data_IF_576143966771
#
_entry.id   IF_576143966771
#
_cell.length_a   1.000
_cell.length_b   1.000
_cell.length_c   1.000
_cell.angle_alpha   90.00
_cell.angle_beta   90.00
_cell.angle_gamma   90.00
#
_symmetry.space_group_name_H-M   'P 1'
#
loop_
_entity.id
_entity.type
_entity.pdbx_description
1 polymer ?
#
# COMPACT_ATOMS: atom_id res chain seq x y z
N UNK A 1 6.70 -11.26 6.37
CA UNK A 1 5.69 -12.18 5.42
C UNK A 1 6.67 -11.76 4.10
N UNK A 2 6.63 -12.85 2.78
CA UNK A 2 7.24 -12.47 1.45
C UNK A 2 6.30 -11.84 0.48
N UNK A 3 7.16 -10.74 -0.27
CA UNK A 3 6.26 -10.17 -1.07
C UNK A 3 7.05 -9.98 -2.34
N UNK A 4 6.21 -10.11 -3.62
CA UNK A 4 7.09 -9.66 -5.04
C UNK A 4 7.65 -7.75 -4.84
N UNK A 5 9.25 -7.82 -4.82
CA UNK A 5 9.64 -6.82 -5.54
C UNK A 5 9.68 -6.78 -7.19
N UNK A 6 8.95 -5.80 -7.46
CA UNK A 6 8.83 -5.90 -8.85
C UNK A 6 9.25 -4.76 -9.44
N UNK A 7 10.55 -4.89 -10.39
CA UNK A 7 11.03 -4.01 -11.06
C UNK A 7 11.28 -3.86 -12.35
N UNK A 8 10.87 -2.29 -12.59
CA UNK A 8 10.63 -1.84 -14.03
C UNK A 8 11.33 -0.84 -14.53
N UNK A 9 12.22 -1.16 -15.84
CA UNK A 9 12.42 -0.26 -16.81
C UNK A 9 12.34 0.27 -17.20
N UNK A 10 11.75 1.99 -17.40
CA UNK A 10 11.25 2.60 -18.29
C UNK A 10 11.84 3.46 -18.77
N UNK A 11 11.79 3.85 -19.89
CA UNK A 11 12.43 5.13 -20.67
C UNK A 11 13.30 6.50 -19.95
N UNK A 12 13.32 7.00 -18.77
CA UNK A 12 13.37 7.81 -17.64
C UNK A 12 13.86 7.03 -16.65
N UNK A 13 14.12 5.97 -16.33
CA UNK A 13 14.60 5.72 -15.13
C UNK A 13 13.92 3.94 -14.74
N UNK A 14 14.12 3.70 -13.82
CA UNK A 14 13.79 2.25 -13.02
C UNK A 14 12.82 2.43 -11.68
N UNK A 15 11.97 1.97 -11.59
CA UNK A 15 10.50 1.59 -10.71
C UNK A 15 10.52 0.77 -9.66
N UNK A 16 10.54 1.09 -8.67
CA UNK A 16 10.66 -0.56 -7.85
C UNK A 16 8.84 -0.28 -7.03
N UNK A 17 8.49 -1.71 -7.33
CA UNK A 17 6.58 -1.53 -6.44
C UNK A 17 6.52 -3.12 -5.67
N UNK A 18 6.31 -2.73 -4.77
CA UNK A 18 6.07 -4.10 -3.57
C UNK A 18 4.81 -4.50 -4.05
N UNK A 19 4.33 -5.75 -4.48
CA UNK A 19 3.62 -6.52 -4.52
C UNK A 19 2.52 -7.67 -3.66
N UNK A 20 1.35 -7.77 -3.27
CA UNK A 20 1.17 -8.77 -2.42
C UNK A 20 1.20 -10.35 -3.54
N UNK A 21 1.85 -11.30 -2.97
CA UNK A 21 1.97 -12.44 -4.11
C UNK A 21 0.80 -12.81 -4.75
N UNK A 22 -0.46 -12.93 -3.88
CA UNK A 22 -1.75 -13.85 -4.11
C UNK A 22 -2.79 -12.35 -3.33
N UNK A 23 -2.77 -11.12 -3.79
CA UNK A 23 -3.68 -10.60 -3.44
C UNK A 23 -5.14 -10.36 -3.45
N UNK A 24 -5.60 -10.10 -1.89
CA UNK A 24 -7.20 -10.45 -2.07
C UNK A 24 -7.81 -8.83 -2.26
N UNK A 25 -8.91 -8.82 -2.34
CA UNK A 25 -9.34 -7.89 -2.36
C UNK A 25 -9.01 -6.89 -1.05
N UNK A 26 -9.72 -5.49 -1.09
CA UNK A 26 -9.08 -4.64 0.28
C UNK A 26 -7.70 -4.66 0.48
N UNK A 27 -6.71 -5.22 -0.38
CA UNK A 27 -5.75 -5.39 0.50
C UNK A 27 -4.58 -4.27 -0.35
N UNK A 28 -3.49 -3.57 0.24
CA UNK A 28 -2.87 -2.83 -0.01
C UNK A 28 -1.64 -2.29 0.66
N UNK A 29 -0.64 -2.18 -0.52
CA UNK A 29 1.08 -1.93 0.37
C UNK A 29 0.65 -0.10 0.56
N UNK A 30 0.87 0.35 1.38
CA UNK A 30 1.07 2.03 1.62
C UNK A 30 2.28 2.30 1.94
N UNK A 31 2.40 3.33 0.86
CA UNK A 31 4.12 3.91 0.80
C UNK A 31 4.50 5.21 1.78
N UNK A 32 5.27 5.17 2.60
CA UNK A 32 5.75 6.26 3.39
C UNK A 32 7.09 7.20 2.81
N UNK A 33 6.86 8.37 2.52
CA UNK A 33 8.28 9.27 1.77
C UNK A 33 8.49 7.87 0.16
N UNK A 34 7.76 7.50 -0.21
CA UNK A 34 8.38 6.61 -1.41
C UNK A 34 8.77 5.51 -1.21
N UNK A 35 8.75 4.66 0.03
CA UNK A 35 9.32 3.78 0.78
C UNK A 35 8.01 2.69 1.04
N UNK A 36 7.81 1.53 0.38
CA UNK A 36 7.21 0.78 0.86
C UNK A 36 6.89 0.92 2.79
N UNK A 37 6.14 0.93 3.35
CA UNK A 37 6.37 1.32 5.08
C UNK A 37 5.33 0.14 5.78
N UNK A 38 3.83 0.07 4.65
CA UNK A 38 2.88 -0.14 5.83
C UNK A 38 1.99 -1.27 4.17
N UNK A 39 1.48 -2.86 5.21
CA UNK A 39 0.48 -3.31 4.66
C UNK A 39 -1.19 -3.37 5.09
N UNK A 40 -1.96 -2.69 4.88
CA UNK A 40 -3.03 -2.90 4.91
C UNK A 40 -4.43 -3.65 4.80
N UNK A 41 -5.07 -4.70 5.32
CA UNK A 41 -5.87 -5.37 4.90
C UNK A 41 -6.79 -5.04 5.62
N UNK A 42 -8.09 -4.69 5.01
CA UNK A 42 -9.36 -4.67 5.44
C UNK A 42 -10.23 -5.47 5.95
N UNK A 43 -9.78 -6.66 5.19
CA UNK A 43 -10.68 -8.30 5.72
C UNK A 43 -9.59 -8.58 7.22
N UNK A 44 -8.56 -8.37 7.33
CA UNK A 44 -7.60 -8.37 9.18
C UNK A 44 -8.88 -7.97 10.05
N UNK A 45 -9.55 -8.76 10.32
CA UNK A 45 -10.73 -8.45 11.86
C UNK A 45 -9.65 -8.47 12.78
N UNK A 46 -8.39 -8.59 13.02
CA UNK A 46 -7.28 -9.02 14.33
C UNK A 46 -6.37 -7.87 15.17
N UNK A 47 -6.46 -7.03 13.70
CA UNK A 47 -6.03 -5.76 14.07
C UNK A 47 -6.55 -4.57 13.86
N UNK A 48 -6.96 -3.83 14.95
CA UNK A 48 -7.55 -2.35 15.21
C UNK A 48 -7.50 -2.06 14.39
N UNK A 49 -6.24 -1.61 14.03
CA UNK A 49 -6.22 -0.60 12.72
C UNK A 49 -6.69 -0.96 11.44
N UNK A 50 -6.58 -2.38 10.98
CA UNK A 50 -7.40 -3.00 9.82
C UNK A 50 -8.78 -2.75 9.82
N UNK A 51 -9.56 -2.89 11.18
CA UNK A 51 -11.11 -2.93 11.84
C UNK A 51 -10.85 -2.00 11.51
N UNK A 52 -10.61 -0.54 11.68
CA UNK A 52 -10.78 0.60 11.69
C UNK A 52 -11.19 1.05 10.27
N UNK A 53 -9.95 0.50 9.28
CA UNK A 53 -9.51 1.05 8.03
C UNK A 53 -10.99 0.26 7.15
N UNK A 54 -11.15 -0.95 7.43
CA UNK A 54 -12.31 -1.63 7.39
C UNK A 54 -13.31 -0.73 7.14
N UNK A 55 -13.91 -0.13 7.93
CA UNK A 55 -14.95 1.14 8.38
C UNK A 55 -14.33 1.97 7.41
N UNK A 56 -13.50 2.57 7.12
CA UNK A 56 -13.05 3.72 6.79
C UNK A 56 -13.05 3.66 4.65
N UNK A 57 -12.96 2.30 4.41
CA UNK A 57 -12.75 2.24 2.78
C UNK A 57 -13.79 1.80 2.40
N UNK A 58 -14.50 0.18 2.93
CA UNK A 58 -15.93 -0.76 2.76
C UNK A 58 -16.72 -0.03 2.69
N UNK A 59 -17.25 0.24 4.55
CA UNK A 59 -18.49 0.75 4.25
C UNK A 59 -19.07 1.86 3.56
N UNK A 60 -18.44 3.11 3.48
CA UNK A 60 -18.60 4.49 2.64
C UNK A 60 -18.28 4.27 1.22
N UNK A 61 -18.10 2.90 0.87
CA UNK A 61 -17.23 2.76 -0.62
C UNK A 61 -16.87 3.98 -1.04
N UNK A 62 -15.77 4.14 0.16
CA UNK A 62 -14.30 5.11 -0.62
C UNK A 62 -13.80 4.59 -1.15
N UNK A 63 -12.60 5.00 -2.33
CA UNK A 63 -11.49 4.74 -2.76
C UNK A 63 -10.26 4.60 -2.17
N UNK A 64 -9.50 3.70 -1.77
CA UNK A 64 -7.93 3.81 -0.93
C UNK A 64 -7.27 4.75 -0.97
N UNK A 65 -7.18 5.27 -2.27
CA UNK A 65 -6.22 6.45 -2.68
C UNK A 65 -7.08 8.09 -2.00
N UNK A 66 -8.40 8.12 -1.58
CA UNK A 66 -9.05 9.13 -1.36
C UNK A 66 -8.71 8.90 0.83
N UNK A 67 -9.14 7.41 1.05
CA UNK A 67 -9.00 7.69 2.53
C UNK A 67 -7.22 8.00 3.26
N UNK A 68 -6.58 7.17 2.54
CA UNK A 68 -4.93 7.52 2.61
C UNK A 68 -4.70 8.46 2.23
N UNK A 69 -5.15 9.56 1.24
CA UNK A 69 -4.97 11.11 1.32
C UNK A 69 -5.57 12.02 2.05
N UNK A 70 -6.80 11.28 2.64
CA UNK A 70 -7.22 11.93 3.73
C UNK A 70 -6.36 11.76 5.19
N UNK A 71 -6.05 10.63 5.43
CA UNK A 71 -5.13 10.52 6.67
C UNK A 71 -3.61 10.70 6.57
N UNK A 72 -2.88 11.33 5.43
CA UNK A 72 -1.92 11.75 5.00
C UNK A 72 -2.32 13.14 5.41
N UNK A 73 -3.01 14.24 4.72
CA UNK A 73 -3.27 15.55 5.20
C UNK A 73 -3.41 15.70 7.00
N UNK A 74 -4.82 14.98 7.46
CA UNK A 74 -4.57 14.79 8.68
C UNK A 74 -3.22 14.82 9.70
N UNK A 75 -2.63 13.92 9.30
CA UNK A 75 -1.22 13.59 10.22
C UNK A 75 0.15 14.21 9.85
N UNK A 76 -0.21 15.23 8.98
CA UNK A 76 1.04 15.94 7.85
C UNK A 76 2.43 14.61 7.50
N UNK A 77 2.21 13.84 7.21
CA UNK A 77 2.94 12.81 5.95
C UNK A 77 2.64 12.56 4.96
N UNK A 78 3.78 12.36 4.10
CA UNK A 78 3.78 12.14 2.81
C UNK A 78 3.12 9.78 2.69
N UNK A 79 2.14 9.84 2.35
CA UNK A 79 1.75 8.71 2.30
C UNK A 79 1.09 8.70 0.44
N UNK A 80 1.38 7.04 0.21
CA UNK A 80 1.10 6.90 -1.10
C UNK A 80 0.52 5.06 -1.29
N UNK A 81 -0.17 5.12 -2.36
CA UNK A 81 -0.65 3.92 -2.91
C UNK A 81 0.45 3.97 -4.34
N UNK A 82 1.49 2.92 -4.72
CA UNK A 82 2.39 3.18 -5.57
C UNK A 82 1.53 2.25 -6.75
N UNK A 83 1.29 2.47 -8.16
CA UNK A 83 1.00 1.60 -8.98
C UNK A 83 1.95 1.46 -10.37
N UNK A 84 1.81 -0.02 -11.19
CA UNK A 84 2.46 -0.18 -12.13
C UNK A 84 2.60 1.03 -13.00
N UNK A 85 4.09 1.56 -13.96
CA UNK A 85 4.21 2.79 -14.43
C UNK A 85 3.41 2.05 -15.80
N UNK A 86 2.94 2.91 -16.74
CA UNK A 86 2.09 2.95 -17.77
C UNK A 86 2.69 2.06 -18.83
N UNK A 87 3.75 2.34 -19.15
CA UNK A 87 5.21 2.12 -19.89
C UNK A 87 6.12 0.99 -19.54
N UNK A 88 6.36 -0.06 -19.76
CA UNK A 88 7.53 -0.67 -19.23
C UNK A 88 8.59 -1.56 -19.84
N UNK A 89 9.62 -0.99 -20.45
CA UNK A 89 10.80 -1.72 -21.24
C UNK A 89 11.17 -3.41 -20.80
N UNK A 90 11.37 -3.22 -19.65
CA UNK A 90 11.53 -4.39 -18.97
C UNK A 90 10.78 -4.58 -17.58
N UNK A 91 10.24 -5.89 -17.37
CA UNK A 91 10.11 -6.02 -15.76
C UNK A 91 10.88 -7.46 -15.26
N UNK A 92 11.60 -7.10 -13.86
CA UNK A 92 12.19 -7.96 -13.56
C UNK A 92 11.44 -8.62 -11.88
N UNK A 93 10.80 -9.45 -11.61
CA UNK A 93 10.29 -9.77 -10.14
C UNK A 93 11.16 -10.60 -9.29
N UNK A 94 11.42 -10.55 -7.71
CA UNK A 94 11.97 -10.89 -7.01
C UNK A 94 11.48 -11.38 -5.49
N UNK A 95 11.04 -12.07 -5.12
CA UNK A 95 10.58 -12.90 -4.07
C UNK A 95 11.43 -11.95 -2.97
N UNK A 96 11.05 -11.11 -1.79
CA UNK A 96 11.35 -10.72 -0.85
C UNK A 96 10.81 -10.48 0.51
N UNK A 97 11.75 -10.87 1.68
CA UNK A 97 11.09 -10.85 3.01
C UNK A 97 11.06 -9.43 3.59
N UNK A 98 9.77 -8.34 3.61
CA UNK A 98 9.60 -7.43 3.91
C UNK A 98 8.42 -7.72 5.50
N UNK A 99 9.10 -6.93 6.67
CA UNK A 99 8.30 -6.65 7.93
C UNK A 99 7.63 -5.48 7.26
N UNK A 100 6.13 -5.26 7.16
CA UNK A 100 5.35 -4.03 6.81
C UNK A 100 4.31 -4.19 8.07
N UNK A 101 4.13 -3.18 8.78
CA UNK A 101 2.69 -3.09 9.95
C UNK A 101 1.71 -2.58 9.37
N UNK A 102 0.47 -2.87 10.13
CA UNK A 102 -0.42 -2.02 9.42
C UNK A 102 -0.18 -0.33 10.14
N UNK A 103 -1.37 0.52 9.08
CA UNK A 103 -1.17 1.86 9.40
C UNK A 103 -1.36 1.71 11.21
N UNK A 104 -0.54 3.16 11.97
CA UNK A 104 -0.64 3.50 12.80
C UNK A 104 -2.16 3.89 13.38
N UNK A 105 -2.40 3.55 14.59
CA UNK A 105 -3.95 3.35 14.85
C UNK A 105 -4.15 5.01 15.39
N UNK A 106 -3.47 5.76 16.02
CA UNK A 106 -3.47 6.97 16.21
C UNK A 106 -3.71 8.29 15.20
N UNK A 107 -3.01 7.81 13.83
CA UNK A 107 -3.07 7.97 12.53
C UNK A 107 -4.95 8.31 11.53
N UNK A 108 -5.63 7.01 12.32
CA UNK A 108 -7.30 6.77 11.93
C UNK A 108 -8.70 7.70 13.27
N UNK A 109 -7.45 7.65 13.90
CA UNK A 109 -8.73 8.58 14.83
C UNK A 109 -9.12 10.29 14.15
#
# INVERSE_FOLDING_TARGET
MNYQLITYKTLIGTKEIVKIPKRKSAEWIVYKNGKPAFHVNCFDLKTESNIIMNGLVLCPQKTIQEVIKNIAKKNDVKLSIEKPPIIALKKTIETKELVLPPLPEAWLN
#
